data_IF_572144362868
#
_entry.id   IF_572144362868
#
_cell.length_a   1.000
_cell.length_b   1.000
_cell.length_c   1.000
_cell.angle_alpha   90.00
_cell.angle_beta   90.00
_cell.angle_gamma   90.00
#
_symmetry.space_group_name_H-M   'P 1'
#
loop_
_entity.id
_entity.type
_entity.pdbx_description
1 polymer ?
#
# COMPACT_ATOMS: atom_id res chain seq x y z
N UNK A 1 46.98 -12.71 8.66
CA UNK A 1 47.72 -11.23 8.18
C UNK A 1 47.47 -11.15 6.49
N UNK A 2 46.34 -10.17 6.66
CA UNK A 2 46.08 -9.79 5.44
C UNK A 2 45.37 -8.56 5.44
N UNK A 3 45.85 -7.45 5.33
CA UNK A 3 46.62 -6.10 5.12
C UNK A 3 44.95 -5.05 4.18
N UNK A 4 44.33 -4.92 4.70
CA UNK A 4 43.30 -4.35 3.62
C UNK A 4 43.77 -2.80 3.79
N UNK A 5 44.03 -2.19 2.44
CA UNK A 5 44.13 -1.06 1.83
C UNK A 5 42.33 -0.19 2.24
N UNK A 6 42.81 0.51 2.63
CA UNK A 6 41.49 2.16 2.60
C UNK A 6 41.95 3.17 1.58
N UNK A 7 41.29 2.94 0.35
CA UNK A 7 40.93 4.05 -0.84
C UNK A 7 39.95 4.95 -0.72
N UNK A 8 40.46 6.33 -0.07
CA UNK A 8 39.58 7.33 -0.19
C UNK A 8 39.74 7.92 -1.66
N UNK A 9 38.39 8.58 -2.15
CA UNK A 9 38.94 9.49 -3.07
C UNK A 9 38.44 10.69 -2.81
N UNK A 10 39.10 11.91 -3.83
CA UNK A 10 39.17 13.17 -3.03
C UNK A 10 38.07 13.99 -3.86
N UNK A 11 37.39 15.02 -2.47
CA UNK A 11 36.55 16.12 -3.07
C UNK A 11 37.44 16.79 -3.65
N UNK A 12 36.30 16.93 -4.94
CA UNK A 12 36.24 18.21 -5.67
C UNK A 12 35.10 19.40 -5.75
N UNK A 13 35.46 20.36 -4.76
CA UNK A 13 34.52 21.79 -4.80
C UNK A 13 34.56 22.12 -6.05
N UNK A 14 33.60 22.53 -6.76
CA UNK A 14 33.10 23.74 -7.83
C UNK A 14 31.99 24.24 -7.54
N UNK A 15 32.58 25.79 -7.04
CA UNK A 15 31.01 26.68 -6.91
C UNK A 15 31.05 27.43 -8.10
N UNK A 16 29.85 27.90 -8.18
CA UNK A 16 28.77 28.41 -9.33
C UNK A 16 27.45 29.24 -8.86
N UNK A 17 27.72 30.46 -8.78
CA UNK A 17 26.89 31.22 -8.32
C UNK A 17 26.30 32.05 -9.37
N UNK A 18 24.90 32.28 -10.15
CA UNK A 18 24.77 32.94 -10.67
C UNK A 18 23.49 33.59 -10.66
N UNK A 19 23.35 34.78 -9.94
CA UNK A 19 21.90 35.70 -9.26
C UNK A 19 21.74 35.92 -11.25
N UNK A 20 20.33 35.82 -11.25
CA UNK A 20 19.82 36.78 -12.63
C UNK A 20 18.75 37.09 -11.25
N UNK A 21 18.80 38.73 -11.13
CA UNK A 21 17.62 39.53 -11.00
C UNK A 21 16.61 39.99 -12.55
N UNK A 22 15.85 39.51 -12.32
CA UNK A 22 14.91 40.06 -13.35
C UNK A 22 13.84 40.42 -13.17
N UNK A 23 13.22 41.75 -12.66
CA UNK A 23 12.12 42.81 -12.48
C UNK A 23 11.62 43.26 -14.10
N UNK A 24 10.58 42.92 -14.66
CA UNK A 24 9.75 43.61 -15.27
C UNK A 24 8.33 44.30 -15.30
N UNK A 25 8.14 45.24 -14.42
CA UNK A 25 7.44 46.18 -14.32
C UNK A 25 7.25 46.82 -16.25
N UNK A 26 5.60 46.86 -16.28
CA UNK A 26 5.41 47.31 -17.92
C UNK A 26 4.11 46.61 -17.91
N UNK A 27 2.79 47.49 -18.18
CA UNK A 27 2.67 48.84 -18.33
C UNK A 27 1.08 48.88 -18.99
N UNK A 28 0.51 49.56 -18.22
CA UNK A 28 -1.53 49.41 -18.68
C UNK A 28 -1.32 49.88 -20.18
N UNK A 29 -2.31 48.79 -20.72
CA UNK A 29 -3.02 49.76 -21.99
C UNK A 29 -4.16 49.30 -22.06
N UNK A 30 -4.63 51.15 -21.73
CA UNK A 30 -6.49 50.09 -21.58
C UNK A 30 -6.87 50.26 -22.70
N UNK A 31 -7.59 49.19 -23.29
CA UNK A 31 -8.33 49.45 -24.99
C UNK A 31 -10.02 48.98 -24.28
N UNK A 32 -10.79 50.01 -24.54
CA UNK A 32 -12.02 50.38 -24.76
C UNK A 32 -12.71 49.23 -25.70
N UNK A 33 -13.49 47.78 -25.55
CA UNK A 33 -14.08 47.49 -26.55
C UNK A 33 -15.53 46.92 -25.54
N UNK A 34 -16.15 47.27 -25.52
CA UNK A 34 -17.59 47.52 -25.45
C UNK A 34 -18.38 46.25 -25.99
N UNK A 35 -18.77 44.93 -25.38
CA UNK A 35 -19.41 43.98 -26.65
C UNK A 35 -19.38 42.65 -25.50
N UNK A 36 -20.70 42.49 -24.83
CA UNK A 36 -21.36 41.28 -24.51
C UNK A 36 -20.57 40.55 -23.74
N UNK A 37 -21.72 40.46 -22.74
CA UNK A 37 -21.84 39.31 -21.18
C UNK A 37 -21.22 38.06 -22.00
N UNK A 38 -20.00 37.30 -21.31
CA UNK A 38 -19.86 35.94 -21.16
C UNK A 38 -19.64 35.58 -19.95
N UNK A 39 -20.43 35.26 -18.75
CA UNK A 39 -20.54 35.52 -17.48
C UNK A 39 -18.96 34.49 -17.06
N UNK A 40 -17.96 35.02 -16.64
CA UNK A 40 -16.93 34.15 -16.00
C UNK A 40 -17.37 33.53 -14.75
N UNK A 41 -17.81 32.31 -14.94
CA UNK A 41 -18.42 31.39 -13.76
C UNK A 41 -16.43 31.66 -12.96
N UNK A 42 -16.20 32.12 -11.78
CA UNK A 42 -15.24 32.42 -10.84
C UNK A 42 -15.67 31.10 -9.72
N UNK A 43 -16.41 29.81 -10.49
CA UNK A 43 -16.27 28.71 -9.97
C UNK A 43 -14.81 28.54 -9.11
N UNK A 44 -14.91 28.62 -7.62
CA UNK A 44 -13.54 28.38 -7.32
C UNK A 44 -13.56 27.13 -7.36
N UNK A 45 -12.20 25.95 -7.66
CA UNK A 45 -11.79 24.66 -8.07
C UNK A 45 -13.26 23.82 -7.09
N UNK A 46 -13.83 23.15 -7.31
CA UNK A 46 -14.97 22.05 -6.99
C UNK A 46 -13.97 21.13 -6.22
N UNK A 47 -13.75 21.23 -4.89
CA UNK A 47 -13.14 20.40 -4.21
C UNK A 47 -13.50 18.70 -4.40
N UNK A 48 -12.76 18.43 -5.33
CA UNK A 48 -13.13 16.72 -6.11
C UNK A 48 -13.89 15.80 -4.76
N UNK A 49 -14.85 15.48 -4.97
CA UNK A 49 -15.42 14.75 -3.61
C UNK A 49 -14.61 13.41 -3.91
N UNK A 50 -14.19 12.61 -2.64
CA UNK A 50 -13.60 11.76 -2.90
C UNK A 50 -14.57 10.92 -3.28
N UNK A 51 -14.67 10.25 -4.26
CA UNK A 51 -15.15 8.69 -5.65
C UNK A 51 -15.68 8.05 -4.21
N UNK A 52 -17.11 7.98 -3.85
CA UNK A 52 -18.04 6.88 -3.08
C UNK A 52 -16.71 5.34 -3.13
N UNK A 53 -17.06 5.02 -1.48
CA UNK A 53 -15.71 3.83 -1.86
C UNK A 53 -16.88 2.76 -1.76
N UNK A 54 -16.10 1.50 -2.62
CA UNK A 54 -17.12 0.73 -2.90
C UNK A 54 -17.04 0.19 -1.79
N UNK A 55 -17.61 -0.73 -0.81
CA UNK A 55 -17.62 -1.65 0.58
C UNK A 55 -16.87 -3.19 -0.29
N UNK A 56 -15.97 -3.28 0.84
CA UNK A 56 -15.37 -4.89 1.05
C UNK A 56 -16.18 -5.52 0.87
N UNK A 57 -16.27 -6.93 0.56
CA UNK A 57 -17.13 -7.89 0.74
C UNK A 57 -16.65 -8.93 2.22
N UNK A 58 -14.81 -9.09 2.10
CA UNK A 58 -14.32 -9.01 3.38
C UNK A 58 -14.33 -8.82 4.64
N UNK A 59 -14.29 -9.03 5.64
CA UNK A 59 -14.49 -7.76 6.73
C UNK A 59 -13.23 -7.78 7.63
N UNK A 60 -12.28 -6.86 8.10
CA UNK A 60 -11.31 -6.27 8.84
C UNK A 60 -10.86 -7.76 9.72
N UNK A 61 -11.85 -8.04 10.53
CA UNK A 61 -11.55 -8.97 11.42
C UNK A 61 -11.11 -10.62 10.70
N UNK A 62 -11.48 -10.86 9.75
CA UNK A 62 -11.66 -12.10 9.35
C UNK A 62 -10.14 -11.84 8.83
N UNK A 63 -9.55 -11.05 7.98
CA UNK A 63 -7.68 -10.62 7.81
C UNK A 63 -6.85 -10.23 9.29
N UNK A 64 -7.60 -9.96 10.37
CA UNK A 64 -6.63 -9.72 11.57
C UNK A 64 -6.19 -11.01 11.93
N UNK A 65 -5.15 -11.73 12.32
CA UNK A 65 -4.38 -13.03 13.27
C UNK A 65 -3.06 -12.82 12.80
N UNK A 66 -2.97 -14.29 13.08
CA UNK A 66 -1.59 -14.75 12.55
C UNK A 66 -1.61 -16.01 11.48
N UNK A 67 -0.69 -15.63 10.92
CA UNK A 67 -1.00 -16.49 9.18
C UNK A 67 0.80 -17.14 9.06
N UNK A 68 0.71 -18.05 8.30
CA UNK A 68 2.06 -18.70 8.03
C UNK A 68 2.05 -17.95 6.55
N UNK A 69 3.14 -17.60 5.67
CA UNK A 69 3.77 -17.19 4.84
C UNK A 69 4.60 -17.77 3.84
N UNK A 70 4.23 -17.47 2.80
CA UNK A 70 4.99 -17.87 1.54
C UNK A 70 4.34 -17.37 0.34
N UNK A 71 5.35 -17.20 -0.94
CA UNK A 71 5.16 -16.87 -2.26
C UNK A 71 5.58 -17.63 -3.10
N UNK A 72 4.38 -17.22 -4.42
CA UNK A 72 5.38 -18.18 -5.86
C UNK A 72 4.94 -17.38 -6.63
N UNK A 73 6.12 -17.34 -7.69
CA UNK A 73 5.92 -16.67 -9.05
C UNK A 73 5.06 -17.50 -10.43
N UNK A 74 5.04 -18.84 -10.27
CA UNK A 74 4.36 -19.98 -11.45
C UNK A 74 3.48 -20.09 -10.50
N UNK A 75 2.33 -20.68 -11.15
CA UNK A 75 0.72 -21.16 -10.59
C UNK A 75 1.04 -22.67 -10.41
N UNK A 76 2.08 -23.84 -10.86
CA UNK A 76 1.99 -24.92 -10.88
C UNK A 76 3.00 -24.88 -9.13
N UNK A 77 3.30 -23.98 -8.75
CA UNK A 77 4.19 -24.06 -7.62
C UNK A 77 3.08 -23.72 -6.14
N UNK A 78 1.93 -23.71 -6.76
CA UNK A 78 0.69 -23.43 -5.58
C UNK A 78 0.84 -23.92 -4.20
N UNK A 79 0.38 -25.54 -4.86
CA UNK A 79 0.18 -26.43 -3.58
C UNK A 79 1.53 -26.63 -2.60
N UNK A 80 2.47 -26.73 -3.49
CA UNK A 80 3.63 -26.67 -2.84
C UNK A 80 3.98 -25.66 -1.54
N UNK A 81 3.63 -24.34 -2.18
CA UNK A 81 4.05 -22.87 -1.81
C UNK A 81 3.16 -22.89 -0.14
N UNK A 82 1.57 -23.47 -0.89
CA UNK A 82 0.92 -23.67 0.55
C UNK A 82 1.46 -24.53 1.25
N UNK A 83 1.89 -25.34 1.38
CA UNK A 83 2.32 -26.28 2.41
C UNK A 83 3.58 -26.01 2.88
N UNK A 84 4.68 -25.06 2.41
CA UNK A 84 5.65 -24.16 2.98
C UNK A 84 4.83 -22.81 3.75
N UNK A 85 4.17 -22.37 3.42
CA UNK A 85 3.15 -21.53 4.36
C UNK A 85 2.75 -22.27 5.57
N UNK A 86 2.30 -23.36 5.67
CA UNK A 86 1.77 -23.89 6.90
C UNK A 86 3.08 -24.25 7.40
N UNK A 87 4.13 -24.30 7.24
CA UNK A 87 5.44 -24.61 7.78
C UNK A 87 5.87 -23.46 8.66
N UNK A 88 5.74 -21.87 8.68
CA UNK A 88 6.18 -21.05 8.42
C UNK A 88 5.25 -20.20 10.08
N UNK A 89 4.29 -21.01 10.47
CA UNK A 89 3.55 -20.75 11.54
C UNK A 89 4.43 -20.57 12.99
N UNK A 90 5.54 -21.09 12.85
CA UNK A 90 6.41 -20.98 13.78
C UNK A 90 6.77 -20.03 14.00
N UNK A 91 6.94 -19.23 13.04
CA UNK A 91 7.38 -17.54 12.87
C UNK A 91 6.40 -17.01 12.21
N UNK A 92 5.33 -16.54 12.69
CA UNK A 92 3.89 -16.15 11.80
C UNK A 92 3.86 -14.92 11.36
N UNK A 93 3.47 -14.48 10.22
CA UNK A 93 3.42 -13.11 9.85
C UNK A 93 2.52 -12.25 10.66
N UNK A 94 2.41 -11.48 11.59
CA UNK A 94 0.93 -11.01 11.98
C UNK A 94 0.59 -9.99 11.42
N UNK A 95 -0.86 -10.27 10.86
CA UNK A 95 -1.84 -8.88 10.77
C UNK A 95 -2.72 -8.56 11.88
N UNK A 96 -2.40 -7.09 12.38
CA UNK A 96 -2.50 -6.88 13.72
C UNK A 96 -3.97 -5.84 13.61
N UNK A 97 -4.83 -5.16 14.30
CA UNK A 97 -5.92 -5.04 14.15
C UNK A 97 -4.64 -3.48 13.90
N UNK A 98 -5.41 -1.97 12.85
CA UNK A 98 -5.21 -0.95 13.00
C UNK A 98 -5.85 0.21 13.79
N UNK A 99 -5.42 1.13 14.48
CA UNK A 99 -6.04 2.31 15.59
C UNK A 99 -7.40 2.98 14.91
N UNK A 100 -7.09 2.83 13.65
CA UNK A 100 -8.42 3.34 12.98
C UNK A 100 -9.42 2.79 12.34
N UNK A 101 -9.37 1.19 12.34
CA UNK A 101 -10.09 0.52 11.67
C UNK A 101 -8.97 -0.50 10.97
N UNK A 102 -8.27 -0.20 10.95
CA UNK A 102 -7.56 -0.98 9.49
C UNK A 102 -6.89 -2.02 10.04
N UNK A 103 -5.97 -2.57 9.11
CA UNK A 103 -5.12 -3.78 9.75
C UNK A 103 -3.12 -2.94 9.44
N UNK A 104 -2.74 -3.61 10.48
CA UNK A 104 -1.43 -3.43 10.44
C UNK A 104 -0.45 -4.28 9.72
N UNK A 105 0.31 -3.57 8.75
CA UNK A 105 0.52 -4.72 7.56
C UNK A 105 1.95 -3.83 7.15
N UNK A 106 2.72 -4.46 6.26
CA UNK A 106 4.15 -3.69 5.52
C UNK A 106 3.50 -3.52 4.06
N UNK A 107 3.78 -2.12 3.29
CA UNK A 107 3.84 -1.79 1.80
C UNK A 107 4.81 -2.72 1.42
N UNK A 108 5.17 -2.47 -0.22
CA UNK A 108 6.23 -2.84 -0.61
C UNK A 108 7.29 -2.78 -0.12
N UNK A 109 8.75 -3.01 -0.23
CA UNK A 109 9.45 -2.42 -0.30
C UNK A 109 9.84 -1.35 1.13
N UNK A 110 9.15 -1.64 2.08
CA UNK A 110 9.26 -1.10 4.20
C UNK A 110 9.50 -1.90 5.01
N UNK A 111 10.08 -1.63 5.86
CA UNK A 111 10.50 -2.16 6.94
C UNK A 111 9.60 -1.66 8.04
N UNK A 112 8.89 -0.58 7.72
CA UNK A 112 7.82 0.01 8.64
C UNK A 112 6.28 -0.95 8.64
N UNK A 113 5.40 -1.20 9.56
CA UNK A 113 3.86 -1.52 9.75
C UNK A 113 3.71 0.20 8.92
N UNK A 114 2.54 -0.22 8.24
CA UNK A 114 1.31 0.56 8.08
C UNK A 114 0.20 0.66 8.11
N UNK A 115 -0.66 1.21 8.70
CA UNK A 115 -2.67 0.91 8.71
C UNK A 115 -2.86 0.73 6.99
N UNK A 116 -3.32 -0.14 6.45
CA UNK A 116 -4.21 -0.46 5.35
C UNK A 116 -5.31 -0.18 5.55
N UNK A 117 -6.50 -0.33 4.69
CA UNK A 117 -7.62 -0.65 4.55
C UNK A 117 -8.23 -1.88 3.61
N UNK A 118 -8.94 -2.36 4.29
CA UNK A 118 -9.58 -3.48 3.42
C UNK A 118 -10.51 -2.89 2.59
N UNK A 119 -10.39 -3.20 1.71
CA UNK A 119 -11.36 -2.18 0.03
C UNK A 119 -11.96 -2.93 -0.88
N UNK A 120 -13.04 -2.43 -0.93
CA UNK A 120 -14.19 -2.81 -2.12
C UNK A 120 -13.32 -2.62 -3.27
N UNK A 121 -13.84 -3.09 -4.82
CA UNK A 121 -13.52 -2.79 -5.84
C UNK A 121 -13.98 -2.79 -6.96
N UNK A 122 -13.83 -2.51 -8.22
CA UNK A 122 -15.01 -3.11 -9.23
C UNK A 122 -15.03 -4.76 -9.61
N UNK A 123 -16.45 -5.16 -10.05
CA UNK A 123 -16.74 -6.31 -9.80
C UNK A 123 -16.64 -7.21 -8.73
N UNK A 124 -16.66 -6.73 -7.50
CA UNK A 124 -17.04 -6.91 -6.18
C UNK A 124 -15.21 -7.71 -5.91
N UNK A 125 -14.24 -7.39 -6.43
CA UNK A 125 -13.06 -7.66 -5.83
C UNK A 125 -12.68 -6.86 -4.87
N UNK A 126 -11.85 -7.89 -3.99
CA UNK A 126 -11.24 -6.64 -2.18
C UNK A 126 -9.50 -6.48 -2.47
N UNK A 127 -9.42 -5.51 -2.20
CA UNK A 127 -8.20 -5.00 -1.77
C UNK A 127 -7.57 -5.12 -0.39
N UNK A 128 -5.93 -5.01 -0.54
CA UNK A 128 -5.46 -4.22 0.96
C UNK A 128 -4.38 -3.16 0.73
N UNK A 129 -4.84 -2.30 0.98
CA UNK A 129 -3.64 -1.04 0.38
C UNK A 129 -4.35 0.60 1.22
N UNK A 130 -3.40 1.52 1.56
CA UNK A 130 -3.37 2.86 1.66
C UNK A 130 -5.17 3.02 1.66
N UNK A 131 -5.39 4.10 2.62
CA UNK A 131 -6.90 4.74 2.15
C UNK A 131 -6.50 5.34 1.11
N UNK A 132 -8.33 5.45 -0.01
CA UNK A 132 -8.13 6.06 -0.96
C UNK A 132 -8.44 5.59 -1.93
N UNK A 133 -8.06 5.81 -3.10
CA UNK A 133 -8.61 5.24 -4.73
C UNK A 133 -8.51 3.74 -4.42
N UNK A 134 -8.98 2.76 -5.35
CA UNK A 134 -8.94 1.67 -5.66
C UNK A 134 -9.36 1.28 -6.91
N UNK A 135 -8.79 0.23 -7.73
CA UNK A 135 -7.36 -0.23 -7.19
C UNK A 135 -6.05 1.21 -7.15
N UNK A 136 -5.54 0.88 -6.08
CA UNK A 136 -4.31 1.33 -6.02
C UNK A 136 -2.60 0.82 -6.21
N UNK A 137 -1.82 0.99 -7.23
CA UNK A 137 -0.66 0.51 -7.46
C UNK A 137 0.00 -0.46 -6.13
N UNK A 138 0.07 0.20 -5.26
CA UNK A 138 0.08 -0.28 -4.02
C UNK A 138 -0.59 -1.35 -3.40
N UNK A 139 -1.58 -0.95 -3.68
CA UNK A 139 -2.84 -2.46 -3.10
C UNK A 139 -1.91 -3.95 -3.47
N UNK A 140 -2.69 -4.83 -2.70
CA UNK A 140 -2.84 -6.15 -2.82
C UNK A 140 -4.39 -6.30 -3.23
N UNK A 141 -4.31 -7.12 -4.22
CA UNK A 141 -5.64 -7.66 -4.64
C UNK A 141 -5.95 -9.18 -3.84
N UNK A 142 -7.07 -9.59 -3.02
CA UNK A 142 -7.11 -10.75 -2.63
C UNK A 142 -7.91 -11.69 -3.73
N UNK A 143 -7.44 -12.22 -4.11
CA UNK A 143 -7.63 -13.21 -5.70
C UNK A 143 -8.36 -14.46 -4.71
N UNK A 144 -8.25 -14.50 -3.83
CA UNK A 144 -9.00 -15.91 -2.79
C UNK A 144 -9.09 -15.61 -1.19
N UNK A 145 -10.06 -15.77 -0.54
CA UNK A 145 -10.22 -16.58 0.96
C UNK A 145 -11.03 -16.96 0.90
N UNK A 146 -11.02 -18.31 2.14
CA UNK A 146 -12.01 -18.58 2.74
C UNK A 146 -11.89 -19.03 4.48
N UNK A 147 -11.12 -17.93 4.82
CA UNK A 147 -11.27 -18.09 5.97
C UNK A 147 -9.99 -18.44 6.88
N UNK A 148 -9.49 -19.46 5.83
CA UNK A 148 -8.22 -20.14 6.11
C UNK A 148 -6.82 -19.51 5.65
N UNK A 149 -7.15 -19.92 4.66
CA UNK A 149 -6.37 -19.48 3.14
C UNK A 149 -6.49 -18.31 2.34
N UNK A 150 -5.85 -17.70 2.72
CA UNK A 150 -5.94 -16.30 1.87
C UNK A 150 -5.09 -15.84 0.82
N UNK A 151 -5.17 -15.81 -0.40
CA UNK A 151 -3.83 -15.42 -1.52
C UNK A 151 -4.26 -14.36 -1.95
N UNK A 152 -3.00 -12.98 -2.40
CA UNK A 152 -2.71 -12.26 -2.47
C UNK A 152 -2.22 -11.95 -3.69
N UNK A 153 -2.16 -10.88 -4.84
CA UNK A 153 -1.15 -10.18 -5.44
C UNK A 153 -1.15 -8.75 -5.39
N UNK A 154 0.01 -8.32 -5.83
CA UNK A 154 0.13 -6.60 -5.91
C UNK A 154 -0.68 -6.21 -6.96
N UNK A 155 -1.02 -4.97 -7.24
CA UNK A 155 -1.94 -4.30 -7.98
C UNK A 155 -0.62 -4.02 -9.31
N UNK A 156 0.54 -3.76 -8.63
CA UNK A 156 1.50 -3.09 -9.85
C UNK A 156 2.23 -4.40 -10.33
N UNK A 157 2.16 -4.20 -11.68
CA UNK A 157 3.04 -5.77 -12.26
C UNK A 157 4.48 -5.96 -11.91
N UNK A 158 5.16 -4.41 -12.10
CA UNK A 158 6.38 -4.64 -11.51
C UNK A 158 6.82 -5.37 -9.87
N UNK A 159 5.75 -4.91 -8.97
CA UNK A 159 6.18 -5.20 -7.90
C UNK A 159 5.26 -7.04 -7.52
N UNK A 160 4.11 -7.22 -8.50
CA UNK A 160 4.07 -8.32 -8.37
C UNK A 160 5.32 -9.21 -8.87
N UNK A 161 5.44 -9.07 -10.07
CA UNK A 161 6.60 -9.83 -10.43
C UNK A 161 7.87 -9.88 -9.68
N UNK A 162 8.44 -9.04 -8.80
CA UNK A 162 9.40 -8.98 -7.51
C UNK A 162 8.56 -10.01 -6.39
N UNK A 163 7.66 -9.66 -5.94
CA UNK A 163 7.22 -10.57 -4.71
C UNK A 163 6.59 -11.38 -4.72
N UNK A 164 5.88 -12.19 -6.42
CA UNK A 164 5.05 -12.82 -6.76
C UNK A 164 3.56 -12.84 -6.16
N UNK A 165 3.16 -14.27 -6.04
CA UNK A 165 1.94 -14.62 -5.48
C UNK A 165 2.23 -15.14 -3.74
N UNK A 166 1.88 -14.14 -3.05
CA UNK A 166 1.29 -14.34 -1.49
C UNK A 166 0.16 -15.15 -1.31
N UNK A 167 0.63 -16.31 -0.25
CA UNK A 167 0.03 -17.38 0.20
C UNK A 167 -0.14 -16.87 1.50
N UNK A 168 -1.10 -16.57 2.16
CA UNK A 168 -1.15 -16.85 3.82
C UNK A 168 -2.09 -18.24 4.43
N UNK A 169 -1.42 -19.14 5.32
CA UNK A 169 -2.34 -20.13 5.64
C UNK A 169 -2.52 -19.69 7.24
N UNK A 170 -3.80 -19.59 8.04
CA UNK A 170 -4.04 -19.07 9.08
C UNK A 170 -3.57 -20.22 10.44
N UNK A 171 -2.77 -19.41 10.78
CA UNK A 171 -2.40 -20.42 12.05
C UNK A 171 -3.25 -20.74 13.16
N UNK A 172 -3.38 -22.41 14.00
CA UNK A 172 -3.94 -22.58 14.81
C UNK A 172 -3.79 -21.15 16.52
N UNK A 173 -4.94 -20.77 16.81
CA UNK A 173 -4.50 -19.76 18.29
C UNK A 173 -3.51 -20.66 18.98
N UNK A 174 -2.08 -20.28 19.46
CA UNK A 174 -1.42 -20.20 20.46
C UNK A 174 -1.70 -21.21 21.43
N UNK A 175 -1.52 -22.45 21.96
CA UNK A 175 -1.63 -22.96 22.79
C UNK A 175 -1.75 -22.04 24.45
N UNK A 176 -1.25 -20.99 24.19
CA UNK A 176 -1.46 -20.19 25.83
C UNK A 176 -2.54 -19.26 25.56
N UNK A 177 -3.67 -18.84 25.12
CA UNK A 177 -4.83 -17.75 25.31
C UNK A 177 -5.72 -18.22 24.99
N UNK A 178 -6.28 -19.43 26.53
CA UNK A 178 -7.21 -19.91 26.60
C UNK A 178 -7.30 -18.46 28.12
N UNK A 179 -8.41 -17.77 27.21
CA UNK A 179 -9.45 -16.70 28.18
C UNK A 179 -9.78 -17.43 29.52
N UNK A 180 -8.68 -17.06 30.26
CA UNK A 180 -9.81 -17.29 31.75
C UNK A 180 -10.55 -16.26 32.19
N UNK A 181 -11.75 -16.75 31.56
CA UNK A 181 -12.99 -15.32 31.82
C UNK A 181 -14.50 -15.84 31.98
N UNK A 182 -14.61 -16.85 32.70
CA UNK A 182 -15.91 -17.30 32.74
C UNK A 182 -15.98 -18.04 34.33
N UNK A 183 -15.97 -17.09 35.09
CA UNK A 183 -15.97 -17.59 36.65
C UNK A 183 -17.68 -17.10 36.72
N UNK A 184 -18.25 -18.11 36.81
CA UNK A 184 -19.91 -17.81 37.08
C UNK A 184 -20.44 -16.70 38.31
#
# INVERSE_FOLDING_TARGET
MGTFARFLPPVAAIGAALALAGCSSGGSLSSLTSGWGFGNSDQPPQAEQPAPEIPATIRVTEVIGRWGYAAFHKPEDRQRTEAAARSQCNHPFVIGQGPTGGVMMYLADQSELKELRVKGGPGGKNYIGLAGKTPDPQDREITSFDGRVMVMVFVDPEIAGRYGTGIYVRCAPSAGTVASGQKR
#
